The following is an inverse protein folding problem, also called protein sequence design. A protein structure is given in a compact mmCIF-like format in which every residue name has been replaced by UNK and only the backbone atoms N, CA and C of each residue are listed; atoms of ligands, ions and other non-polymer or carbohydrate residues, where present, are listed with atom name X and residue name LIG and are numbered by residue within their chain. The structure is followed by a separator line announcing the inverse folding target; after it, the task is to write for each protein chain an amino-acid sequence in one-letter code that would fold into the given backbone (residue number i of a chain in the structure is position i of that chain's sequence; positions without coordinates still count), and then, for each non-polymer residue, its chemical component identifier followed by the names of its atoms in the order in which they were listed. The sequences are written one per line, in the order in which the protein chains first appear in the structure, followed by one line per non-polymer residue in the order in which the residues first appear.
data_IF_867222476892
#
_entry.id   IF_867222476892
#
_cell.length_a   1.000
_cell.length_b   1.000
_cell.length_c   1.000
_cell.angle_alpha   90.00
_cell.angle_beta   90.00
_cell.angle_gamma   90.00
#
_symmetry.space_group_name_H-M   'P 1'
#
loop_
_entity.id
_entity.type
_entity.pdbx_description
1 polymer ?
#
# COMPACT_ATOMS: atom_id res chain seq x y z
N UNK A 1 -15.73 13.94 7.20
CA UNK A 1 -15.66 12.11 7.08
C UNK A 1 -14.21 13.47 5.68
N UNK A 2 -13.52 12.47 6.13
CA UNK A 2 -11.65 12.69 5.01
C UNK A 2 -11.30 11.65 4.89
N UNK A 3 -10.92 11.96 2.73
CA UNK A 3 -10.49 11.11 2.25
C UNK A 3 -9.59 11.71 1.78
N UNK A 4 -8.55 10.76 1.30
CA UNK A 4 -7.36 11.29 0.33
C UNK A 4 -7.65 9.75 -0.56
N UNK A 5 -6.80 10.69 -1.82
CA UNK A 5 -6.49 9.74 -3.07
C UNK A 5 -5.43 10.60 -3.63
N UNK A 6 -4.01 9.86 -3.79
CA UNK A 6 -3.25 9.88 -5.11
C UNK A 6 -2.76 9.14 -5.53
N UNK A 7 -2.29 8.87 -6.77
CA UNK A 7 -1.58 8.38 -7.49
C UNK A 7 -0.42 9.07 -8.49
N UNK A 8 0.72 8.07 -8.29
CA UNK A 8 1.60 8.82 -9.30
C UNK A 8 1.62 7.45 -10.55
N UNK A 9 2.21 8.04 -11.49
CA UNK A 9 2.27 6.96 -12.90
C UNK A 9 3.85 7.57 -13.95
N UNK A 10 4.65 6.81 -13.99
CA UNK A 10 6.02 7.25 -14.36
C UNK A 10 6.33 6.18 -15.32
N UNK A 11 6.29 7.08 -16.75
CA UNK A 11 6.88 6.24 -17.73
C UNK A 11 8.08 6.79 -18.24
N UNK A 12 9.26 5.81 -18.37
CA UNK A 12 10.34 6.29 -18.98
C UNK A 12 11.06 5.14 -20.15
N UNK A 13 11.12 5.71 -20.83
CA UNK A 13 11.60 5.62 -22.10
C UNK A 13 12.80 5.91 -22.54
N UNK A 14 14.40 4.97 -22.77
CA UNK A 14 15.45 5.66 -23.24
C UNK A 14 15.64 4.98 -24.38
N UNK A 15 15.98 5.91 -25.80
CA UNK A 15 16.04 5.34 -27.31
C UNK A 15 16.14 4.12 -27.79
N UNK A 16 14.77 3.07 -27.14
CA UNK A 16 14.75 1.58 -27.68
C UNK A 16 15.50 1.09 -27.06
N UNK A 17 16.52 1.34 -25.71
CA UNK A 17 17.16 0.40 -25.01
C UNK A 17 16.43 -0.29 -23.62
N UNK A 18 15.48 0.92 -23.34
CA UNK A 18 14.69 -0.11 -21.77
C UNK A 18 13.22 1.47 -21.77
N UNK A 19 12.39 0.27 -21.18
CA UNK A 19 11.31 1.03 -21.10
C UNK A 19 10.91 0.70 -19.32
N UNK A 20 10.61 1.62 -18.77
CA UNK A 20 10.02 1.90 -17.21
C UNK A 20 8.63 2.43 -17.15
N UNK A 21 8.31 1.37 -16.33
CA UNK A 21 6.57 1.86 -15.97
C UNK A 21 6.23 1.38 -14.59
N UNK A 22 5.77 2.59 -14.07
CA UNK A 22 6.11 2.31 -12.48
C UNK A 22 4.12 3.01 -12.52
N UNK A 23 3.60 2.62 -11.04
CA UNK A 23 1.99 2.81 -11.05
C UNK A 23 2.36 2.45 -9.73
N UNK A 24 1.63 3.67 -8.91
CA UNK A 24 1.57 3.97 -7.59
C UNK A 24 0.19 4.93 -6.49
N UNK A 25 -0.48 4.00 -6.74
CA UNK A 25 -2.06 4.70 -6.02
C UNK A 25 -2.12 4.23 -4.60
N UNK A 26 -2.52 5.68 -4.09
CA UNK A 26 -2.57 5.40 -2.82
C UNK A 26 -3.94 5.55 -2.26
N UNK A 27 -4.72 5.40 -1.36
CA UNK A 27 -6.60 5.21 -0.63
C UNK A 27 -6.08 5.31 0.41
N UNK A 28 -6.55 6.14 1.18
CA UNK A 28 -6.39 6.69 2.52
C UNK A 28 -8.48 7.34 2.81
N UNK A 29 -8.98 6.38 3.84
CA UNK A 29 -10.51 6.81 4.08
C UNK A 29 -10.24 6.19 5.63
N UNK A 30 -10.79 7.83 6.40
CA UNK A 30 -11.36 8.08 7.96
C UNK A 30 -12.75 8.35 8.26
N UNK A 31 -12.89 7.40 9.08
CA UNK A 31 -14.83 7.88 9.29
C UNK A 31 -14.53 7.54 10.43
N UNK A 32 -15.03 8.42 11.90
CA UNK A 32 -15.21 8.12 12.89
C UNK A 32 -14.19 6.93 14.10
N UNK A 33 -14.51 5.75 14.09
CA UNK A 33 -13.26 4.65 14.20
C UNK A 33 -12.80 4.02 13.28
N UNK A 34 -12.88 4.42 12.36
CA UNK A 34 -12.39 3.52 11.20
C UNK A 34 -11.35 4.10 11.01
N UNK A 35 -10.65 3.62 10.17
CA UNK A 35 -9.42 4.04 8.92
C UNK A 35 -8.99 3.17 8.11
N UNK A 36 -9.10 3.10 6.97
CA UNK A 36 -9.01 2.11 6.04
C UNK A 36 -7.87 3.19 4.81
N UNK A 37 -6.79 2.25 4.77
CA UNK A 37 -5.23 2.37 3.51
C UNK A 37 -5.72 1.57 2.87
N UNK A 38 -5.25 1.65 1.47
CA UNK A 38 -5.21 0.86 0.53
C UNK A 38 -4.12 1.35 -0.41
N UNK A 39 -2.89 0.87 -0.56
CA UNK A 39 -1.23 0.91 -1.44
C UNK A 39 -1.46 0.10 -1.92
N UNK A 40 -0.95 0.85 -3.60
CA UNK A 40 -0.89 -0.20 -4.68
C UNK A 40 0.53 -0.07 -4.66
N UNK A 41 1.36 -0.87 -5.78
CA UNK A 41 2.64 -0.32 -6.69
C UNK A 41 2.47 -1.83 -7.52
N UNK A 42 3.04 -1.07 -8.59
CA UNK A 42 3.35 -1.72 -9.91
C UNK A 42 4.41 -1.24 -10.84
N UNK A 43 5.41 -2.51 -10.92
CA UNK A 43 6.39 -1.67 -11.43
C UNK A 43 6.87 -2.78 -12.95
N UNK A 44 7.20 -1.99 -14.13
CA UNK A 44 7.67 -2.88 -14.84
C UNK A 44 8.94 -2.41 -16.01
N UNK A 45 9.89 -3.08 -15.37
CA UNK A 45 11.11 -2.86 -16.57
C UNK A 45 11.55 -3.68 -17.49
N UNK A 46 11.90 -3.02 -18.69
CA UNK A 46 12.37 -4.28 -19.63
C UNK A 46 13.57 -3.51 -20.44
N UNK A 47 14.44 -4.23 -20.66
CA UNK A 47 16.07 -3.29 -21.24
C UNK A 47 16.03 -4.38 -22.37
N UNK A 48 16.40 -4.18 -23.45
CA UNK A 48 16.94 -4.59 -24.82
C UNK A 48 15.75 -5.97 -25.53
N UNK A 49 14.56 -5.72 -25.36
CA UNK A 49 13.66 -6.59 -25.53
C UNK A 49 13.45 -7.92 -24.46
N UNK A 50 14.26 -7.38 -23.42
CA UNK A 50 13.62 -8.76 -22.39
C UNK A 50 12.98 -8.06 -20.83
N UNK A 51 12.29 -9.08 -20.23
CA UNK A 51 11.62 -7.85 -19.36
C UNK A 51 12.82 -8.27 -18.17
N UNK A 52 13.54 -7.25 -17.37
CA UNK A 52 14.00 -7.10 -16.56
C UNK A 52 13.58 -6.94 -15.35
N UNK A 53 12.72 -6.69 -14.73
CA UNK A 53 11.53 -6.85 -13.50
C UNK A 53 9.95 -6.66 -13.80
N UNK A 54 9.42 -7.43 -13.29
CA UNK A 54 7.86 -6.96 -13.06
C UNK A 54 7.71 -7.64 -11.73
N UNK A 55 6.72 -6.50 -11.34
CA UNK A 55 6.29 -6.55 -10.12
C UNK A 55 5.03 -6.03 -9.44
N UNK A 56 4.79 -6.60 -8.51
CA UNK A 56 3.71 -5.56 -7.60
C UNK A 56 3.30 -6.03 -6.38
N UNK A 57 2.87 -4.94 -5.76
CA UNK A 57 2.35 -5.28 -4.40
C UNK A 57 1.27 -4.66 -4.02
N UNK A 58 0.60 -4.76 -2.82
CA UNK A 58 -0.88 -4.66 -2.85
C UNK A 58 -1.00 -4.45 -1.06
N UNK A 59 -1.03 -3.39 -0.43
CA UNK A 59 -1.39 -3.23 0.98
C UNK A 59 -2.52 -3.01 1.46
N UNK A 60 -3.56 -3.65 2.18
CA UNK A 60 -4.43 -3.00 2.80
C UNK A 60 -4.40 -3.24 3.96
N UNK A 61 -4.64 -2.24 5.13
CA UNK A 61 -4.63 -1.41 6.49
C UNK A 61 -5.58 -1.36 6.80
N UNK A 62 -6.51 -1.85 7.58
CA UNK A 62 -7.73 -1.29 8.51
C UNK A 62 -7.60 -1.46 9.91
N UNK A 63 -7.78 -0.35 10.20
CA UNK A 63 -7.85 0.34 12.18
C UNK A 63 -9.27 0.30 12.19
N UNK A 64 -9.42 -0.10 13.36
CA UNK A 64 -10.51 0.27 14.05
C UNK A 64 -10.23 0.32 15.34
N UNK A 65 -11.01 1.60 15.73
CA UNK A 65 -10.69 1.62 17.73
C UNK A 65 -12.30 1.42 18.22
N UNK A 66 -11.74 0.52 18.76
CA UNK A 66 -12.35 -0.08 20.19
C UNK A 66 -13.02 0.84 21.26
N UNK A 67 -11.52 1.66 21.82
CA UNK A 67 -11.81 2.28 23.05
C UNK A 67 -10.62 3.56 23.00
N UNK A 68 -10.26 4.65 23.32
CA UNK A 68 -9.62 5.72 23.24
C UNK A 68 -7.90 4.85 23.08
N UNK A 69 -7.99 3.57 24.11
CA UNK A 69 -6.72 2.94 24.21
C UNK A 69 -6.17 1.29 23.18
N UNK A 70 -7.36 1.20 22.80
CA UNK A 70 -7.42 0.14 22.60
C UNK A 70 -7.85 0.40 21.05
N UNK A 71 -7.10 -0.15 19.54
CA UNK A 71 -7.30 -0.38 18.67
C UNK A 71 -7.35 -1.83 17.91
N UNK A 72 -7.95 -2.04 17.27
CA UNK A 72 -8.04 -3.34 16.43
C UNK A 72 -7.58 -2.91 14.89
N UNK A 73 -6.32 -3.98 14.49
CA UNK A 73 -5.84 -3.94 13.19
C UNK A 73 -5.87 -5.05 12.41
N UNK A 74 -6.41 -4.75 11.09
CA UNK A 74 -5.93 -5.98 10.00
C UNK A 74 -5.09 -5.40 9.07
N UNK A 75 -4.20 -6.33 8.83
CA UNK A 75 -3.30 -6.04 7.44
C UNK A 75 -3.57 -7.25 6.08
N UNK A 76 -3.77 -6.81 5.45
CA UNK A 76 -3.50 -7.50 4.28
C UNK A 76 -2.55 -7.25 2.84
N UNK A 77 -1.80 -8.27 2.88
CA UNK A 77 -0.85 -7.61 2.02
C UNK A 77 -0.46 -8.84 1.16
N UNK A 78 -0.45 -8.50 -0.60
CA UNK A 78 -0.21 -9.64 -1.93
C UNK A 78 1.01 -8.73 -2.26
N UNK A 79 2.10 -9.73 -2.86
CA UNK A 79 2.62 -9.17 -3.86
C UNK A 79 2.89 -10.36 -5.03
N UNK A 80 3.37 -10.15 -5.83
CA UNK A 80 4.26 -10.95 -7.32
C UNK A 80 4.38 -12.13 -6.45
N UNK A 81 4.90 -12.34 -5.48
CA UNK A 81 5.52 -14.05 -5.18
C UNK A 81 4.56 -14.65 -4.19
N UNK A 82 3.56 -14.24 -3.33
CA UNK A 82 2.43 -14.65 -2.25
C UNK A 82 1.70 -13.45 -2.05
N UNK A 83 1.01 -13.83 -0.72
CA UNK A 83 0.21 -13.05 0.11
C UNK A 83 -0.06 -13.79 1.46
N UNK A 84 -0.20 -12.56 2.35
CA UNK A 84 -0.13 -13.04 3.53
C UNK A 84 -0.93 -12.01 4.39
N UNK A 85 -1.88 -12.03 5.59
CA UNK A 85 -2.91 -11.92 6.27
C UNK A 85 -2.31 -11.60 8.47
N UNK A 86 -2.32 -10.41 8.86
CA UNK A 86 -2.00 -10.54 10.11
C UNK A 86 -3.15 -9.88 10.64
N UNK A 87 -4.06 -10.33 11.69
CA UNK A 87 -4.76 -9.58 12.77
C UNK A 87 -3.91 -9.38 14.13
N UNK A 88 -4.28 -8.44 14.56
CA UNK A 88 -3.92 -7.84 16.11
C UNK A 88 -4.83 -6.95 16.83
N UNK A 89 -4.62 -7.21 17.79
CA UNK A 89 -5.04 -5.68 18.88
C UNK A 89 -3.60 -4.88 19.16
N UNK A 90 -3.63 -3.80 18.90
CA UNK A 90 -2.66 -2.74 19.68
C UNK A 90 -3.53 -1.98 20.51
N UNK A 91 -2.77 -2.29 21.78
CA UNK A 91 -2.61 -1.66 23.08
C UNK A 91 -1.56 -0.89 22.95
N UNK A 92 -2.35 0.68 23.26
CA UNK A 92 -1.22 1.65 23.17
C UNK A 92 -1.09 2.20 24.42
N UNK A 93 0.18 2.04 25.20
CA UNK A 93 0.34 2.35 26.44
C UNK A 93 0.26 3.56 26.01
N UNK A 94 -0.20 4.25 27.07
CA UNK A 94 -0.18 6.19 26.97
C UNK A 94 1.16 6.43 27.86
N UNK A 95 2.28 6.45 27.01
CA UNK A 95 3.28 7.45 27.84
C UNK A 95 2.59 8.69 28.19
N UNK A 96 2.20 8.76 29.41
CA UNK A 96 2.21 10.38 29.77
C UNK A 96 2.94 11.12 29.61
N UNK A 97 2.32 12.33 28.79
CA UNK A 97 3.42 13.40 29.04
C UNK A 97 2.32 14.33 29.61
#
# INVERSE_FOLDING_TARGET
MAGKFAATAQLIENKGLSIFADFNPHIQFKKNRHIILLIGQWEYLSALSNTVNHGGYAHLRYNYRLKPLLKWEVLANSNTTGSGICLGGIWQELVRG
#
